data_IF_153756066480
#
_entry.id   IF_153756066480
#
_cell.length_a   1.000
_cell.length_b   1.000
_cell.length_c   1.000
_cell.angle_alpha   90.00
_cell.angle_beta   90.00
_cell.angle_gamma   90.00
#
_symmetry.space_group_name_H-M   'P 1'
#
loop_
_entity.id
_entity.type
_entity.pdbx_description
1 polymer ?
#
# COMPACT_ATOMS: atom_id res chain seq x y z
N UNK A 1 -0.17 -46.95 -80.64
CA UNK A 1 -0.90 -47.53 -78.95
C UNK A 1 -0.39 -46.34 -78.23
N UNK A 2 -1.35 -46.19 -78.20
CA UNK A 2 -1.68 -44.91 -77.04
C UNK A 2 -1.64 -45.62 -75.45
N UNK A 3 -2.11 -44.93 -73.67
CA UNK A 3 -1.46 -43.76 -74.04
C UNK A 3 -0.55 -43.54 -72.80
N UNK A 4 -0.05 -42.29 -72.21
CA UNK A 4 -0.42 -40.92 -72.17
C UNK A 4 -1.16 -40.98 -70.24
N UNK A 5 0.21 -39.93 -69.58
CA UNK A 5 -0.47 -39.75 -68.39
C UNK A 5 0.11 -38.46 -67.90
N UNK A 6 -0.47 -37.17 -67.93
CA UNK A 6 0.02 -36.09 -67.46
C UNK A 6 -0.48 -36.35 -65.83
N UNK A 7 0.33 -36.21 -64.82
CA UNK A 7 0.32 -35.87 -63.79
C UNK A 7 0.37 -34.33 -63.15
N UNK A 8 -0.77 -33.65 -63.00
CA UNK A 8 -1.13 -32.26 -62.51
C UNK A 8 -1.44 -32.53 -60.93
N UNK A 9 -0.43 -32.56 -60.21
CA UNK A 9 -0.36 -32.03 -58.92
C UNK A 9 -0.66 -30.64 -58.91
N UNK A 10 -1.76 -30.58 -58.72
CA UNK A 10 -2.24 -28.99 -57.93
C UNK A 10 -1.97 -29.07 -56.25
N UNK A 11 -0.91 -28.55 -56.01
CA UNK A 11 -1.14 -28.39 -54.69
C UNK A 11 -1.46 -26.89 -54.36
N UNK A 12 -2.72 -26.88 -53.81
CA UNK A 12 -3.19 -26.23 -53.57
C UNK A 12 -2.87 -25.92 -51.95
N UNK A 13 -1.97 -24.73 -51.82
CA UNK A 13 -1.45 -24.69 -50.37
C UNK A 13 -2.93 -23.48 -49.52
N UNK A 14 -3.60 -23.73 -49.49
CA UNK A 14 -4.67 -23.07 -48.30
C UNK A 14 -3.56 -22.56 -47.41
N UNK A 15 -3.01 -21.06 -47.50
CA UNK A 15 -2.86 -19.90 -47.19
C UNK A 15 -3.70 -19.42 -46.76
N UNK A 16 -3.75 -19.51 -45.43
CA UNK A 16 -5.07 -19.01 -44.76
C UNK A 16 -4.50 -17.87 -44.01
N UNK A 17 -4.43 -16.15 -44.74
CA UNK A 17 -3.78 -15.38 -44.41
C UNK A 17 -4.60 -14.61 -43.34
N UNK A 18 -4.17 -15.38 -42.19
CA UNK A 18 -5.31 -14.88 -40.61
C UNK A 18 -4.54 -13.20 -40.63
N UNK A 19 -3.37 -12.94 -41.27
CA UNK A 19 -2.37 -11.54 -40.71
C UNK A 19 -2.98 -10.17 -40.68
N UNK A 20 -4.28 -9.91 -40.75
CA UNK A 20 -4.89 -9.08 -40.05
C UNK A 20 -5.75 -8.66 -38.61
N UNK A 21 -5.94 -9.85 -38.56
CA UNK A 21 -6.81 -10.27 -37.30
C UNK A 21 -5.67 -10.53 -36.85
N UNK A 22 -4.75 -11.39 -36.52
CA UNK A 22 -3.70 -11.82 -35.70
C UNK A 22 -2.84 -10.83 -35.38
N UNK A 23 -2.67 -10.07 -36.40
CA UNK A 23 -1.82 -8.79 -35.94
C UNK A 23 -2.92 -7.59 -35.40
N UNK A 24 -3.48 -7.56 -35.75
CA UNK A 24 -4.81 -6.39 -34.81
C UNK A 24 -4.49 -6.94 -33.32
N UNK A 25 -4.60 -8.62 -33.28
CA UNK A 25 -4.46 -9.09 -31.89
C UNK A 25 -2.61 -8.98 -31.05
N UNK A 26 -2.17 -8.88 -32.16
CA UNK A 26 -0.52 -8.81 -31.92
C UNK A 26 -0.08 -7.59 -31.14
N UNK A 27 -0.70 -6.43 -32.55
CA UNK A 27 -0.56 -5.30 -32.46
C UNK A 27 -1.45 -4.45 -31.02
N UNK A 28 -2.35 -5.24 -30.45
CA UNK A 28 -3.24 -5.13 -29.34
C UNK A 28 -2.43 -5.68 -28.02
N UNK A 29 -1.51 -6.56 -28.34
CA UNK A 29 -0.80 -7.19 -27.05
C UNK A 29 0.85 -6.47 -27.27
N UNK A 30 0.83 -5.38 -27.99
CA UNK A 30 2.12 -4.96 -27.75
C UNK A 30 2.30 -4.75 -26.29
N UNK A 31 3.93 -5.57 -26.09
CA UNK A 31 3.91 -6.07 -24.54
C UNK A 31 4.44 -4.28 -24.08
N UNK A 32 4.63 -3.68 -24.61
CA UNK A 32 4.96 -2.43 -24.28
C UNK A 32 3.43 -1.16 -23.39
N UNK A 33 2.94 -1.36 -24.27
CA UNK A 33 0.90 -0.76 -24.03
C UNK A 33 0.78 -1.83 -22.69
N UNK A 34 0.40 -3.11 -22.77
CA UNK A 34 0.10 -4.21 -21.47
C UNK A 34 0.90 -3.81 -19.98
N UNK A 35 2.45 -3.54 -20.81
CA UNK A 35 3.52 -3.69 -19.03
C UNK A 35 2.70 -1.44 -19.10
N UNK A 36 2.82 -1.10 -19.19
CA UNK A 36 2.22 0.32 -18.91
C UNK A 36 0.57 0.09 -18.35
N UNK A 37 0.13 -0.37 -19.42
CA UNK A 37 -1.35 -0.86 -18.48
C UNK A 37 -1.43 -1.48 -17.02
N UNK A 38 -0.57 -2.70 -16.90
CA UNK A 38 -0.28 -3.04 -15.56
C UNK A 38 0.25 -2.20 -14.68
N UNK A 39 1.73 -1.40 -14.98
CA UNK A 39 1.81 -0.50 -14.25
C UNK A 39 1.16 0.62 -13.60
N UNK A 40 0.19 0.88 -14.51
CA UNK A 40 -0.81 2.24 -13.79
C UNK A 40 -1.88 1.53 -13.28
N UNK A 41 -1.91 0.28 -13.72
CA UNK A 41 -3.43 -0.87 -12.46
C UNK A 41 -2.67 -0.66 -11.07
N UNK A 42 -1.21 -1.23 -11.37
CA UNK A 42 -0.46 -1.10 -9.82
C UNK A 42 -0.23 -0.27 -9.34
N UNK A 43 -0.02 0.66 -9.54
CA UNK A 43 -0.40 2.07 -9.29
C UNK A 43 -1.42 2.61 -8.36
N UNK A 44 -2.39 2.44 -8.77
CA UNK A 44 -3.94 3.21 -8.69
C UNK A 44 -4.25 1.58 -7.45
N UNK A 45 -4.14 0.82 -7.96
CA UNK A 45 -4.67 -0.67 -6.51
C UNK A 45 -3.77 0.01 -6.07
N UNK A 46 -2.32 -0.12 -5.65
CA UNK A 46 -1.48 0.35 -4.70
C UNK A 46 -2.07 1.64 -3.61
N UNK A 47 -2.28 2.93 -4.41
CA UNK A 47 -2.76 3.46 -3.28
C UNK A 47 -4.04 3.65 -3.11
N UNK A 48 -4.98 2.87 -3.37
CA UNK A 48 -5.93 2.37 -3.12
C UNK A 48 -5.94 1.76 -1.91
N UNK A 49 -4.88 0.56 -1.97
CA UNK A 49 -4.67 -0.28 -0.53
C UNK A 49 -3.33 0.64 0.59
N UNK A 50 -2.89 1.44 -0.01
CA UNK A 50 -2.38 2.19 1.32
C UNK A 50 -2.89 3.23 1.97
N UNK A 51 -4.53 3.48 1.41
CA UNK A 51 -5.64 4.02 1.82
C UNK A 51 -5.83 3.54 2.85
N UNK A 52 -6.95 2.17 2.38
CA UNK A 52 -7.10 1.38 3.46
C UNK A 52 -6.26 1.30 5.03
N UNK A 53 -4.67 0.75 4.41
CA UNK A 53 -3.39 0.32 5.72
C UNK A 53 -3.58 1.70 5.85
N UNK A 54 -3.46 2.95 5.69
CA UNK A 54 -2.84 4.10 7.03
C UNK A 54 -4.61 4.14 7.60
N UNK A 55 -5.66 4.13 7.55
CA UNK A 55 -7.18 3.86 8.20
C UNK A 55 -7.22 2.68 8.88
N UNK A 56 -6.30 1.72 8.60
CA UNK A 56 -6.36 0.64 9.21
C UNK A 56 -5.54 0.65 10.83
N UNK A 57 -4.22 1.63 10.25
CA UNK A 57 -3.29 1.82 11.38
C UNK A 57 -3.49 2.56 12.43
N UNK A 58 -4.47 3.70 11.68
CA UNK A 58 -5.32 4.46 12.47
C UNK A 58 -5.52 4.20 14.22
N UNK A 59 -6.66 3.51 13.38
CA UNK A 59 -7.74 2.30 14.38
C UNK A 59 -7.03 1.52 15.30
N UNK A 60 -6.01 0.78 14.68
CA UNK A 60 -5.44 -0.05 15.54
C UNK A 60 -4.09 0.77 16.56
N UNK A 61 -3.34 1.75 16.40
CA UNK A 61 -2.72 2.37 17.10
C UNK A 61 -3.25 3.84 18.06
N UNK A 62 -4.76 3.71 17.34
CA UNK A 62 -5.50 4.96 18.54
C UNK A 62 -4.99 6.50 18.53
N UNK A 63 -4.09 6.59 17.15
CA UNK A 63 -4.27 7.64 16.77
C UNK A 63 -5.42 8.88 16.65
N UNK A 64 -5.21 10.01 17.20
CA UNK A 64 -6.49 11.01 17.44
C UNK A 64 -6.46 11.44 15.66
N UNK A 65 -5.60 12.30 15.01
CA UNK A 65 -5.48 12.59 13.80
C UNK A 65 -4.95 11.94 12.51
N UNK A 66 -5.64 11.91 11.63
CA UNK A 66 -5.41 10.90 10.27
C UNK A 66 -3.91 11.36 9.56
N UNK A 67 -3.77 12.78 9.58
CA UNK A 67 -2.65 13.50 9.54
C UNK A 67 -1.42 12.72 9.80
N UNK A 68 -1.10 12.68 10.93
CA UNK A 68 -0.02 12.15 11.74
C UNK A 68 0.35 10.69 11.06
N UNK A 69 -0.69 9.91 10.82
CA UNK A 69 0.01 8.52 10.33
C UNK A 69 0.11 8.96 8.33
N UNK A 70 -0.74 9.60 7.88
CA UNK A 70 -0.34 10.38 6.77
C UNK A 70 1.21 10.27 6.24
N UNK A 71 1.51 11.39 7.45
CA UNK A 71 2.92 12.00 7.09
C UNK A 71 4.01 11.27 7.49
N UNK A 72 3.47 9.70 8.08
CA UNK A 72 4.71 8.92 8.13
C UNK A 72 4.57 7.64 7.74
N UNK A 73 3.70 7.23 6.62
CA UNK A 73 3.26 6.31 4.99
C UNK A 73 3.49 6.79 4.28
N UNK A 74 4.51 6.12 3.73
CA UNK A 74 4.87 6.37 2.18
C UNK A 74 4.54 5.60 0.72
N UNK A 75 4.32 5.61 0.06
CA UNK A 75 3.31 4.27 -0.98
C UNK A 75 4.40 4.75 -2.48
N UNK A 76 5.15 3.85 -2.88
CA UNK A 76 5.77 4.26 -4.21
C UNK A 76 5.94 3.20 -4.66
N UNK A 77 5.88 3.54 -6.15
CA UNK A 77 6.90 2.08 -7.50
C UNK A 77 7.74 2.15 -7.07
N UNK A 78 7.97 0.87 -7.13
CA UNK A 78 9.23 0.42 -7.15
C UNK A 78 9.73 -0.51 -8.43
N UNK A 79 10.64 0.03 -9.00
CA UNK A 79 10.21 -0.89 -10.33
C UNK A 79 9.16 -0.64 -11.63
N UNK A 80 9.15 -1.71 -12.27
CA UNK A 80 8.16 -1.23 -13.14
C UNK A 80 6.89 -1.72 -12.50
N UNK A 81 7.13 -3.36 -12.27
CA UNK A 81 5.58 -4.12 -11.05
C UNK A 81 5.67 -4.67 -9.80
N UNK A 82 6.36 -3.74 -9.12
CA UNK A 82 5.90 -3.28 -7.78
C UNK A 82 5.48 -1.81 -7.23
N UNK A 83 4.93 -2.19 -6.43
CA UNK A 83 4.39 -1.16 -5.10
C UNK A 83 4.81 -1.45 -4.17
N UNK A 84 5.60 -0.46 -2.82
CA UNK A 84 5.87 -0.48 -2.08
C UNK A 84 5.12 0.93 -1.08
N UNK A 85 4.94 0.08 -0.13
CA UNK A 85 4.26 0.77 1.09
C UNK A 85 5.05 0.88 2.21
N UNK A 86 5.82 1.89 2.83
CA UNK A 86 6.59 2.21 3.78
C UNK A 86 6.09 3.05 4.87
N UNK A 87 6.41 2.57 6.36
CA UNK A 87 6.16 3.03 7.19
C UNK A 87 7.42 3.82 8.02
N UNK A 88 7.44 5.08 8.44
CA UNK A 88 8.80 5.63 9.09
C UNK A 88 8.75 6.44 10.41
N UNK A 89 9.65 6.77 10.98
CA UNK A 89 9.57 7.39 12.18
C UNK A 89 9.60 6.67 13.42
N UNK A 90 10.48 7.59 14.62
CA UNK A 90 10.26 6.60 16.25
C UNK A 90 8.69 6.63 16.50
N UNK A 91 8.81 6.55 17.52
CA UNK A 91 7.44 6.49 18.27
C UNK A 91 6.92 7.61 18.47
N UNK A 92 5.29 7.78 17.97
CA UNK A 92 4.62 9.55 18.24
C UNK A 92 4.61 9.95 19.41
N UNK A 93 4.30 11.15 19.67
CA UNK A 93 4.40 11.85 20.68
C UNK A 93 2.91 11.71 21.10
N UNK A 94 2.65 11.72 22.44
CA UNK A 94 1.68 11.08 23.29
C UNK A 94 0.64 12.25 22.74
N UNK A 95 0.86 13.59 23.09
CA UNK A 95 -0.09 14.47 22.43
C UNK A 95 -1.21 14.07 21.45
N UNK A 96 -0.33 13.22 20.52
CA UNK A 96 -1.26 12.33 19.15
C UNK A 96 -2.57 11.34 19.79
N UNK A 97 -2.56 11.23 21.16
CA UNK A 97 -3.52 9.92 21.50
C UNK A 97 -4.74 10.98 22.23
N UNK A 98 -5.41 10.36 22.92
CA UNK A 98 -6.07 10.88 24.04
C UNK A 98 -5.35 10.96 25.29
N UNK A 99 -5.22 11.81 26.20
CA UNK A 99 -4.45 12.27 26.79
C UNK A 99 -5.41 12.55 27.87
N UNK A 100 -5.08 12.46 29.39
CA UNK A 100 -5.77 12.99 30.45
C UNK A 100 -4.27 13.58 31.23
N UNK A 101 -4.43 14.71 32.35
CA UNK A 101 -3.61 14.59 33.02
C UNK A 101 -4.01 14.60 35.10
N UNK A 102 -3.59 13.97 35.37
CA UNK A 102 -4.12 13.89 37.20
C UNK A 102 -3.20 13.70 38.31
N UNK A 103 -3.00 13.63 39.46
CA UNK A 103 -2.48 13.51 40.33
C UNK A 103 -1.16 12.19 40.35
N UNK A 104 -1.44 11.41 39.54
CA UNK A 104 -0.39 10.54 39.13
C UNK A 104 -0.21 10.68 38.32
N UNK A 105 -0.19 11.50 37.45
CA UNK A 105 0.68 11.76 36.00
C UNK A 105 -0.32 11.62 35.24
N UNK A 106 0.42 11.81 34.08
CA UNK A 106 -0.07 11.96 32.44
C UNK A 106 -0.58 9.77 32.00
N UNK A 107 -2.20 10.20 31.82
CA UNK A 107 -2.52 9.28 31.84
C UNK A 107 -2.79 9.05 29.80
N UNK A 108 -2.73 8.20 29.34
CA UNK A 108 -2.83 8.30 27.66
C UNK A 108 -3.46 7.10 27.37
N UNK A 109 -4.09 7.00 25.59
CA UNK A 109 -4.58 5.68 25.61
C UNK A 109 -3.57 4.99 24.18
N UNK A 110 -2.48 5.18 24.03
CA UNK A 110 -1.87 4.51 22.51
C UNK A 110 -2.81 3.23 22.47
N UNK A 111 -2.67 2.41 21.30
CA UNK A 111 -3.43 1.05 21.03
C UNK A 111 -4.73 0.97 22.03
N UNK A 112 -5.46 2.18 21.82
CA UNK A 112 -6.76 2.67 23.09
C UNK A 112 -6.80 1.87 24.49
N UNK A 113 -5.86 1.38 24.33
CA UNK A 113 -5.38 0.85 26.12
C UNK A 113 -5.15 2.31 27.17
N UNK A 114 -5.65 2.12 28.16
CA UNK A 114 -4.75 3.09 29.48
C UNK A 114 -3.80 3.09 29.57
N UNK A 115 -2.49 3.73 29.33
CA UNK A 115 -1.40 3.43 30.16
C UNK A 115 -1.30 5.16 30.88
N UNK A 116 -0.82 4.83 32.39
CA UNK A 116 -0.32 5.72 33.24
C UNK A 116 1.11 6.00 33.80
N UNK A 117 1.38 6.93 32.66
CA UNK A 117 2.86 7.25 33.05
C UNK A 117 3.57 7.81 34.14
N UNK A 118 4.43 7.00 35.30
CA UNK A 118 4.12 7.92 36.53
C UNK A 118 5.70 9.09 36.29
N UNK A 119 5.50 9.69 37.19
CA UNK A 119 6.47 10.89 37.49
C UNK A 119 6.54 11.98 36.02
N UNK A 120 5.19 12.10 35.38
CA UNK A 120 4.86 12.52 34.12
C UNK A 120 4.20 14.10 34.17
N UNK A 121 4.06 15.03 33.79
CA UNK A 121 3.46 16.18 33.69
C UNK A 121 3.30 16.75 32.01
N UNK A 122 2.16 17.89 32.03
CA UNK A 122 2.12 18.68 31.11
C UNK A 122 2.40 19.83 30.66
N UNK A 123 3.50 20.25 30.44
CA UNK A 123 4.06 21.44 29.80
C UNK A 123 3.90 22.14 28.43
N UNK A 124 3.38 23.57 28.03
CA UNK A 124 3.52 23.98 26.70
C UNK A 124 2.77 23.11 25.65
N UNK A 125 1.74 22.33 25.92
CA UNK A 125 1.35 21.44 25.44
C UNK A 125 1.99 19.99 25.10
N UNK A 126 2.79 19.86 25.40
CA UNK A 126 3.81 19.17 25.60
C UNK A 126 3.79 18.00 26.84
N UNK A 127 3.76 16.99 26.70
CA UNK A 127 3.96 16.06 27.91
C UNK A 127 5.06 14.71 27.87
N UNK A 128 5.55 14.99 29.36
CA UNK A 128 7.14 14.40 29.94
C UNK A 128 7.25 13.80 31.21
N UNK A 129 8.69 13.28 31.01
CA UNK A 129 8.30 12.69 32.78
C UNK A 129 9.57 12.72 33.01
N UNK A 130 9.80 13.26 34.08
CA UNK A 130 11.64 13.39 35.20
C UNK A 130 11.63 11.96 34.80
N UNK A 131 13.06 12.11 34.92
CA UNK A 131 13.86 10.15 34.61
C UNK A 131 14.32 10.12 36.40
N UNK A 132 14.10 10.82 37.17
CA UNK A 132 14.64 11.18 38.73
C UNK A 132 13.48 11.60 39.04
N UNK A 133 14.04 11.92 40.20
CA UNK A 133 13.00 12.98 41.47
C UNK A 133 13.36 14.34 41.07
N UNK A 134 14.66 14.52 41.11
CA UNK A 134 14.95 15.55 40.51
C UNK A 134 14.51 16.86 39.68
N UNK A 135 14.64 18.06 39.50
CA UNK A 135 13.67 18.97 38.67
C UNK A 135 14.39 18.23 36.78
N UNK A 136 15.58 18.26 36.74
CA UNK A 136 15.92 17.36 35.54
C UNK A 136 17.09 15.88 35.93
N UNK A 137 16.82 15.24 34.63
CA UNK A 137 16.26 15.32 33.55
C UNK A 137 14.90 15.29 33.19
N UNK A 138 14.69 15.77 32.26
CA UNK A 138 13.28 15.33 31.52
C UNK A 138 12.97 14.56 30.07
N UNK A 139 12.36 13.48 30.00
CA UNK A 139 12.15 12.82 28.76
C UNK A 139 10.60 12.90 28.00
N UNK A 140 10.77 13.37 26.99
CA UNK A 140 9.45 13.27 26.46
C UNK A 140 8.30 11.93 26.11
N UNK A 141 7.51 11.56 26.42
CA UNK A 141 6.55 10.37 26.20
C UNK A 141 5.90 10.41 25.00
N UNK A 142 6.30 9.31 24.71
CA UNK A 142 6.20 8.72 23.00
C UNK A 142 5.02 7.16 23.15
N UNK A 143 4.00 6.97 22.46
CA UNK A 143 3.45 5.66 22.00
C UNK A 143 4.07 5.24 20.69
N UNK A 144 3.21 4.22 19.67
CA UNK A 144 3.77 3.52 18.76
C UNK A 144 4.39 3.99 17.87
N UNK A 145 5.64 3.56 16.97
CA UNK A 145 6.21 3.64 15.58
C UNK A 145 5.35 3.21 14.33
N UNK A 146 4.80 3.96 13.75
CA UNK A 146 4.53 3.88 12.61
C UNK A 146 5.07 2.55 11.90
N UNK A 147 6.60 3.13 11.97
CA UNK A 147 7.65 2.34 11.38
C UNK A 147 7.18 0.54 11.46
N UNK A 148 6.81 0.08 13.03
CA UNK A 148 7.05 -1.22 13.49
C UNK A 148 5.37 -1.34 13.17
N UNK A 149 4.43 -0.70 13.31
CA UNK A 149 2.81 -0.96 13.40
C UNK A 149 2.02 -1.35 12.22
N UNK A 150 2.74 -0.76 10.77
CA UNK A 150 2.21 -0.50 9.91
C UNK A 150 2.45 -2.26 9.12
N UNK A 151 3.07 -3.31 9.98
CA UNK A 151 3.73 -4.48 9.01
C UNK A 151 3.06 -5.12 10.22
N UNK A 152 1.52 -5.14 11.25
CA UNK A 152 1.32 -5.50 12.56
C UNK A 152 0.03 -6.02 12.39
N UNK A 153 -0.71 -7.34 12.77
CA UNK A 153 -2.22 -7.47 13.10
C UNK A 153 -3.65 -6.37 11.86
N UNK A 154 -4.15 -5.59 12.52
CA UNK A 154 -5.06 -4.65 11.69
C UNK A 154 -4.42 -4.56 10.26
N UNK A 155 -3.57 -3.50 10.60
CA UNK A 155 -3.05 -2.90 9.31
C UNK A 155 -1.83 -3.97 8.34
N UNK A 156 -1.24 -5.13 9.01
CA UNK A 156 -0.75 -6.37 8.06
C UNK A 156 -2.25 -6.93 7.29
N UNK A 157 -2.95 -7.11 7.28
CA UNK A 157 -4.39 -7.84 7.28
C UNK A 157 -4.78 -7.13 6.28
N UNK A 158 -5.21 -5.70 6.42
CA UNK A 158 -5.65 -5.00 5.81
C UNK A 158 -5.00 -4.90 4.71
N UNK A 159 -3.96 -4.80 4.66
CA UNK A 159 -2.97 -4.33 3.32
C UNK A 159 -2.91 -5.65 2.75
N UNK A 160 -3.10 -7.32 3.07
CA UNK A 160 -3.40 -8.32 2.13
C UNK A 160 -4.78 -8.39 1.52
N UNK A 161 -5.64 -8.16 2.39
CA UNK A 161 -6.97 -8.09 1.90
C UNK A 161 -7.39 -7.07 0.60
N UNK A 162 -6.84 -5.80 0.80
CA UNK A 162 -6.98 -4.64 -0.15
C UNK A 162 -6.28 -4.75 -0.99
N UNK A 163 -4.94 -5.57 -1.06
CA UNK A 163 -4.27 -5.19 -2.46
C UNK A 163 -4.69 -7.10 -3.32
N UNK A 164 -5.40 -7.78 -2.53
CA UNK A 164 -6.06 -8.97 -3.74
C UNK A 164 -7.28 -8.26 -4.34
N UNK A 165 -7.92 -7.28 -3.39
CA UNK A 165 -9.03 -7.06 -4.15
C UNK A 165 -9.10 -5.65 -4.96
N UNK A 166 -8.50 -4.72 -4.74
CA UNK A 166 -7.53 -2.87 -5.76
C UNK A 166 -6.79 -3.43 -6.43
N UNK A 167 -5.65 -4.57 -6.03
CA UNK A 167 -4.70 -3.97 -7.47
C UNK A 167 -5.06 -5.33 -8.42
N UNK A 168 -5.50 -6.49 -8.19
CA UNK A 168 -6.03 -7.27 -9.25
C UNK A 168 -7.64 -6.30 -9.98
N UNK A 169 -8.41 -5.88 -9.10
CA UNK A 169 -9.08 -5.28 -10.09
C UNK A 169 -9.06 -3.75 -10.94
N UNK A 170 -7.83 -3.15 -10.43
CA UNK A 170 -6.97 -1.90 -11.43
C UNK A 170 -6.72 -2.61 -12.48
N UNK A 171 -5.43 -3.43 -12.20
CA UNK A 171 -4.87 -4.11 -13.57
C UNK A 171 -6.20 -4.78 -14.63
N UNK A 172 -6.75 -5.41 -13.80
CA UNK A 172 -7.68 -5.73 -15.01
C UNK A 172 -8.00 -5.38 -15.91
N UNK A 173 -8.94 -4.17 -14.88
CA UNK A 173 -9.58 -2.85 -15.91
C UNK A 173 -8.68 -2.16 -16.88
N UNK A 174 -7.25 -1.62 -16.66
CA UNK A 174 -6.55 -1.24 -17.70
C UNK A 174 -6.16 -2.17 -18.48
N UNK A 175 -5.92 -3.12 -18.34
CA UNK A 175 -5.46 -4.28 -19.51
C UNK A 175 -6.73 -4.58 -20.02
N UNK A 176 -8.03 -4.81 -19.79
CA UNK A 176 -9.26 -4.82 -20.71
C UNK A 176 -9.02 -3.23 -21.36
N UNK A 177 -8.66 -2.02 -20.90
CA UNK A 177 -9.10 -1.13 -21.80
C UNK A 177 -7.84 -0.66 -22.71
N UNK A 178 -6.79 -1.13 -22.14
CA UNK A 178 -5.72 -1.19 -22.79
C UNK A 178 -5.67 -2.34 -24.02
N UNK A 179 -6.71 -3.52 -23.90
CA UNK A 179 -7.48 -4.49 -25.30
C UNK A 179 -7.84 -3.33 -26.08
N UNK A 180 -8.01 -3.66 -27.45
CA UNK A 180 -8.69 -3.31 -28.81
C UNK A 180 -10.43 -3.86 -28.60
#
# INVERSE_FOLDING_TARGET
MLPGRFSFRWAMQILVSTDGVLQQFADAIQPARMQRAMREGLQEGGKKTLTRVRRALRKQTGVKAYRAIVERTHGSMAGDLAYVIRGEGKGMPIGNFRVGVNRKGVLAFPWGTAHQFKRSFASGGRYRARTTAARFPIRALYGPSVAKEIVKDQSEQTFEQSARTFVLDAITRRIMRAMP
#
